data_IF_325791700644
#
_entry.id   IF_325791700644
#
_cell.length_a   1.000
_cell.length_b   1.000
_cell.length_c   1.000
_cell.angle_alpha   90.00
_cell.angle_beta   90.00
_cell.angle_gamma   90.00
#
_symmetry.space_group_name_H-M   'P 1'
#
loop_
_entity.id
_entity.type
_entity.pdbx_description
1 polymer ?
#
# COMPACT_ATOMS: atom_id res chain seq x y z
N UNK A 1 13.93 34.37 16.14
CA UNK A 1 13.51 34.31 15.36
C UNK A 1 12.73 33.02 14.71
N UNK A 2 11.74 32.73 14.99
CA UNK A 2 11.06 31.66 14.66
C UNK A 2 11.57 31.25 13.73
N UNK A 3 11.91 29.37 14.02
CA UNK A 3 12.47 29.04 12.92
C UNK A 3 11.36 28.72 12.21
N UNK A 4 11.72 28.68 10.57
CA UNK A 4 10.51 28.38 9.36
C UNK A 4 10.86 26.74 9.59
N UNK A 5 9.48 26.15 10.11
CA UNK A 5 9.67 24.82 9.99
C UNK A 5 9.09 24.40 8.54
N UNK A 6 10.13 24.01 7.63
CA UNK A 6 9.40 23.43 6.16
C UNK A 6 9.03 22.16 6.50
N UNK A 7 8.25 22.18 5.86
CA UNK A 7 7.14 21.21 5.50
C UNK A 7 8.39 20.11 5.35
N UNK A 8 8.42 19.01 5.64
CA UNK A 8 9.60 17.47 5.12
C UNK A 8 8.85 16.84 4.25
N UNK A 9 9.76 16.05 2.98
CA UNK A 9 8.77 15.96 1.93
C UNK A 9 8.22 14.81 2.24
N UNK A 10 8.19 14.15 3.14
CA UNK A 10 7.22 12.70 3.58
C UNK A 10 5.78 14.10 3.90
N UNK A 11 6.19 14.95 4.61
CA UNK A 11 4.56 15.88 4.72
C UNK A 11 3.80 16.38 3.77
N UNK A 12 4.84 16.40 2.69
CA UNK A 12 4.47 17.08 1.31
C UNK A 12 3.32 15.91 0.59
N UNK A 13 4.26 14.83 0.52
CA UNK A 13 3.63 13.72 0.01
C UNK A 13 2.51 13.25 0.61
N UNK A 14 2.33 12.92 1.91
CA UNK A 14 1.29 12.82 2.69
C UNK A 14 -0.08 13.55 2.64
N UNK A 15 0.30 14.70 2.32
CA UNK A 15 -0.77 16.09 2.43
C UNK A 15 -1.41 15.92 0.78
N UNK A 16 -0.42 16.22 -0.25
CA UNK A 16 -1.10 15.45 -1.14
C UNK A 16 -1.64 14.25 -1.79
N UNK A 17 -1.64 13.46 -1.00
CA UNK A 17 -1.83 11.69 -0.96
C UNK A 17 -3.29 11.73 -0.41
N UNK A 18 -3.54 12.36 0.98
CA UNK A 18 -5.09 12.68 1.17
C UNK A 18 -6.22 12.96 0.54
N UNK A 19 -7.06 12.20 0.60
CA UNK A 19 -8.12 12.44 -0.38
C UNK A 19 -8.71 13.48 0.10
N UNK A 20 -9.54 14.83 -0.92
CA UNK A 20 -9.96 15.53 -0.68
C UNK A 20 -11.41 15.41 0.02
N UNK A 21 -11.64 16.55 0.97
CA UNK A 21 -13.41 15.90 1.75
C UNK A 21 -14.52 15.83 1.37
N UNK A 22 -14.29 16.27 -0.32
CA UNK A 22 -16.10 15.92 -1.04
C UNK A 22 -15.45 14.50 -1.42
N UNK A 23 -14.20 13.35 -1.59
CA UNK A 23 -14.34 12.44 -1.77
C UNK A 23 -14.71 11.33 -0.10
N UNK A 24 -15.38 10.61 -0.63
CA UNK A 24 -15.63 9.52 -0.10
C UNK A 24 -14.93 7.91 -0.29
N UNK A 25 -14.20 7.60 -0.09
CA UNK A 25 -13.27 6.68 -0.17
C UNK A 25 -13.16 5.54 0.97
N UNK A 26 -13.64 6.34 2.32
CA UNK A 26 -13.56 5.12 3.38
C UNK A 26 -12.14 5.23 3.81
N UNK A 27 -10.91 5.66 3.43
CA UNK A 27 -10.08 5.80 4.00
C UNK A 27 -9.10 7.00 3.63
N UNK A 28 -7.39 6.76 4.39
CA UNK A 28 -7.33 8.43 4.44
C UNK A 28 -6.54 9.51 3.15
N UNK A 29 -6.45 8.55 2.04
CA UNK A 29 -6.22 8.96 0.93
C UNK A 29 -5.38 7.99 -0.03
N UNK A 30 -4.33 8.00 -1.02
CA UNK A 30 -3.96 7.01 -2.46
C UNK A 30 -2.30 8.01 -2.33
N UNK A 31 -1.46 6.91 -2.85
CA UNK A 31 -0.28 7.51 -3.05
C UNK A 31 0.33 6.45 -4.21
N UNK A 32 1.38 7.32 -4.93
CA UNK A 32 1.78 6.46 -6.05
C UNK A 32 3.19 5.63 -5.75
N UNK A 33 3.36 4.41 -6.44
CA UNK A 33 4.53 3.57 -6.29
C UNK A 33 5.47 4.47 -5.87
N UNK A 34 6.50 5.47 -6.38
CA UNK A 34 7.11 6.07 -6.48
C UNK A 34 7.45 6.81 -5.14
N UNK A 35 5.80 7.68 -4.39
CA UNK A 35 5.57 8.15 -3.60
C UNK A 35 5.76 7.20 -2.06
N UNK A 36 5.19 6.59 -2.53
CA UNK A 36 5.30 5.31 -1.29
C UNK A 36 6.68 4.60 -1.21
N UNK A 37 7.31 4.66 -1.77
CA UNK A 37 8.71 4.05 -1.91
C UNK A 37 9.48 5.42 -0.93
N UNK A 38 9.36 6.13 -1.30
CA UNK A 38 9.98 7.58 -0.86
C UNK A 38 9.41 7.53 0.79
N UNK A 39 8.32 7.16 1.48
CA UNK A 39 7.92 7.14 2.66
C UNK A 39 8.26 5.92 3.23
N UNK A 40 8.75 5.22 2.39
CA UNK A 40 9.02 3.61 3.59
C UNK A 40 10.78 3.91 3.59
N UNK A 41 11.53 4.90 2.92
CA UNK A 41 12.87 4.61 2.70
C UNK A 41 13.40 5.55 3.81
N UNK A 42 12.71 6.83 3.91
CA UNK A 42 12.48 7.69 4.87
C UNK A 42 11.77 7.11 6.36
N UNK A 43 11.37 5.98 6.56
CA UNK A 43 10.79 5.73 7.87
C UNK A 43 9.46 6.31 8.29
N UNK A 44 9.10 7.20 7.07
CA UNK A 44 7.54 8.03 8.01
C UNK A 44 6.49 6.59 7.51
N UNK A 45 6.34 6.02 6.57
CA UNK A 45 5.33 4.60 6.68
C UNK A 45 5.69 3.13 6.68
N UNK A 46 4.68 2.27 7.09
CA UNK A 46 4.84 1.05 6.73
C UNK A 46 4.31 0.49 5.49
N UNK A 47 4.84 -0.27 4.83
CA UNK A 47 4.57 -0.73 3.68
C UNK A 47 3.73 -1.91 3.75
N UNK A 48 2.29 -2.20 3.73
CA UNK A 48 1.58 -3.57 4.11
C UNK A 48 1.67 -4.48 2.87
N UNK A 49 1.93 -5.27 2.59
CA UNK A 49 1.53 -6.40 1.28
C UNK A 49 0.69 -7.40 1.44
N UNK A 50 -1.23 -7.06 1.04
CA UNK A 50 -2.00 -7.51 0.96
C UNK A 50 -2.36 -8.81 0.25
N UNK A 51 -0.78 -8.69 -0.93
CA UNK A 51 -1.71 -10.29 -1.70
C UNK A 51 -1.30 -11.79 -0.63
N UNK A 52 -1.81 -12.40 -1.61
CA UNK A 52 -2.08 -13.87 -1.50
C UNK A 52 -0.56 -14.13 -0.81
N UNK A 53 0.05 -14.90 -0.03
CA UNK A 53 0.80 -16.11 0.09
C UNK A 53 1.82 -16.41 -1.07
N UNK A 54 0.87 -16.96 -1.70
CA UNK A 54 1.59 -17.41 -3.02
C UNK A 54 1.59 -16.42 -4.34
N UNK A 55 1.03 -15.09 -4.45
CA UNK A 55 1.84 -14.26 -5.28
C UNK A 55 2.63 -13.62 -4.56
N UNK A 56 3.28 -13.07 -3.03
CA UNK A 56 4.46 -13.03 -2.70
C UNK A 56 5.12 -13.88 -2.58
N UNK A 57 5.00 -15.08 -2.74
CA UNK A 57 6.27 -15.83 -2.93
C UNK A 57 6.97 -16.20 -4.40
N UNK A 58 6.04 -16.30 -5.35
CA UNK A 58 6.28 -16.65 -6.73
C UNK A 58 6.50 -15.42 -7.39
N UNK A 59 5.68 -14.22 -7.15
CA UNK A 59 5.45 -13.57 -8.32
C UNK A 59 6.89 -12.84 -7.93
N UNK A 60 6.90 -12.52 -6.61
CA UNK A 60 8.07 -11.28 -6.46
C UNK A 60 7.70 -10.31 -5.16
N UNK A 61 8.32 -9.91 -4.33
CA UNK A 61 7.80 -8.94 -3.03
C UNK A 61 8.73 -7.92 -2.81
N UNK A 62 7.92 -6.60 -2.03
CA UNK A 62 8.98 -5.39 -1.59
C UNK A 62 10.18 -6.05 -0.14
N UNK A 63 11.02 -5.69 -0.30
CA UNK A 63 11.65 -7.03 1.04
C UNK A 63 11.52 -5.93 1.86
N UNK A 64 10.93 -4.69 2.09
CA UNK A 64 10.91 -3.90 3.47
C UNK A 64 9.71 -3.91 3.53
N UNK A 65 8.32 -4.75 2.89
CA UNK A 65 7.19 -4.86 3.43
C UNK A 65 6.66 -5.89 4.26
N UNK A 66 5.95 -5.58 5.15
CA UNK A 66 4.84 -6.52 6.30
C UNK A 66 3.89 -7.11 5.38
N UNK A 67 4.01 -8.56 5.54
CA UNK A 67 2.76 -9.29 4.76
C UNK A 67 1.74 -9.72 5.39
N UNK A 68 0.91 -8.96 5.23
CA UNK A 68 -0.63 -9.52 6.11
C UNK A 68 -1.41 -9.62 4.71
N UNK A 69 -2.03 -10.48 4.17
CA UNK A 69 -2.63 -11.42 3.35
C UNK A 69 -4.23 -10.87 3.79
N UNK A 70 -4.78 -9.89 2.86
CA UNK A 70 -6.35 -9.72 2.81
C UNK A 70 -7.19 -10.92 2.06
N UNK A 71 -6.59 -12.22 0.99
CA UNK A 71 -7.15 -13.19 0.87
C UNK A 71 -5.61 -14.16 0.44
N UNK A 72 -6.04 -15.21 0.39
CA UNK A 72 -5.43 -16.30 0.05
C UNK A 72 -5.47 -17.42 -0.78
N UNK A 73 -4.42 -18.06 -1.71
CA UNK A 73 -5.03 -19.27 -2.59
C UNK A 73 -5.33 -18.50 -4.28
N UNK A 74 -5.73 -19.59 -4.87
CA UNK A 74 -5.95 -18.84 -6.12
C UNK A 74 -7.08 -18.61 -6.54
N UNK A 75 -7.93 -19.06 -5.35
CA UNK A 75 -9.41 -18.22 -5.71
C UNK A 75 -9.48 -17.11 -4.60
N UNK A 76 -8.44 -16.54 -4.39
CA UNK A 76 -8.48 -15.66 -3.50
C UNK A 76 -9.53 -15.40 -2.23
N UNK A 77 -9.69 -16.64 -1.24
CA UNK A 77 -10.16 -16.79 -0.31
C UNK A 77 -10.32 -15.57 0.77
N UNK A 78 -10.95 -15.08 1.31
CA UNK A 78 -10.63 -13.83 2.46
C UNK A 78 -10.37 -14.23 3.62
N UNK A 79 -9.06 -13.48 4.05
CA UNK A 79 -8.96 -13.82 5.54
C UNK A 79 -9.40 -13.52 6.45
N UNK A 80 -10.02 -13.90 7.25
CA UNK A 80 -10.88 -13.39 8.31
C UNK A 80 -10.20 -12.99 9.67
N UNK A 81 -9.00 -12.99 9.62
CA UNK A 81 -7.90 -12.59 10.86
C UNK A 81 -7.41 -11.35 9.92
N UNK A 82 -7.55 -11.01 9.04
CA UNK A 82 -6.94 -9.75 8.37
C UNK A 82 -6.78 -8.90 9.53
N UNK A 83 -7.77 -8.34 10.02
CA UNK A 83 -7.53 -7.30 11.02
C UNK A 83 -6.35 -7.43 12.22
N UNK A 84 -6.80 -8.47 13.28
CA UNK A 84 -6.09 -9.29 13.73
C UNK A 84 -4.61 -9.18 13.75
N UNK A 85 -4.08 -9.91 12.24
CA UNK A 85 -2.91 -9.69 11.46
C UNK A 85 -2.34 -8.65 11.58
N UNK A 86 -2.94 -7.77 11.09
CA UNK A 86 -2.55 -6.20 11.22
C UNK A 86 -2.49 -5.95 12.48
N UNK A 87 -2.89 -5.56 13.28
CA UNK A 87 -2.80 -5.41 15.14
C UNK A 87 -1.77 -5.89 15.41
N UNK A 88 -1.15 -7.33 15.07
CA UNK A 88 -0.53 -7.08 15.73
C UNK A 88 1.06 -7.01 15.53
N UNK A 89 0.98 -6.58 14.11
CA UNK A 89 2.26 -6.70 12.91
C UNK A 89 2.95 -5.04 13.04
N UNK A 90 1.42 -3.88 13.61
CA UNK A 90 1.51 -2.26 12.86
C UNK A 90 0.65 -1.68 13.82
N UNK A 91 1.09 -1.03 14.33
CA UNK A 91 0.78 -0.15 15.39
C UNK A 91 -0.31 0.88 14.37
N UNK A 92 -1.19 1.63 15.26
CA UNK A 92 -2.82 2.01 14.69
C UNK A 92 -2.59 3.36 14.52
N UNK A 93 -1.15 3.86 15.16
CA UNK A 93 -0.73 5.51 14.63
C UNK A 93 0.03 5.81 13.80
N UNK A 94 0.60 4.18 12.71
CA UNK A 94 1.29 4.80 11.86
C UNK A 94 0.97 4.69 11.08
N UNK A 95 1.59 5.47 9.81
CA UNK A 95 0.89 5.67 8.59
C UNK A 95 1.50 4.41 7.84
N UNK A 96 0.14 3.73 7.04
CA UNK A 96 0.11 2.27 6.81
C UNK A 96 -0.29 2.58 4.90
N UNK A 97 0.65 1.90 4.05
CA UNK A 97 0.74 2.28 2.78
C UNK A 97 0.31 0.52 2.43
N UNK A 98 -1.13 0.40 1.93
CA UNK A 98 -1.10 -0.89 1.67
C UNK A 98 -1.37 -0.75 -0.19
N UNK A 99 -0.90 -2.48 -0.31
CA UNK A 99 -0.12 -2.81 -1.65
C UNK A 99 -0.86 -4.47 -2.23
N UNK A 100 -1.31 -4.05 -3.40
CA UNK A 100 -1.57 -5.51 -3.99
C UNK A 100 -1.00 -5.45 -5.09
N UNK A 101 -2.00 -6.32 -6.68
CA UNK A 101 -1.39 -6.12 -7.46
C UNK A 101 -1.37 -5.29 -8.19
N UNK A 102 -2.78 -4.75 -7.83
CA UNK A 102 -3.32 -3.43 -9.38
C UNK A 102 -3.62 -2.46 -8.05
N UNK A 103 -4.16 -2.48 -7.08
CA UNK A 103 -4.94 -1.10 -6.04
C UNK A 103 -6.34 -1.74 -5.62
N UNK A 104 -6.69 -3.12 -6.19
CA UNK A 104 -8.44 -3.11 -5.58
C UNK A 104 -8.14 -3.20 -4.10
N UNK A 105 -7.90 -4.82 -4.10
CA UNK A 105 -7.67 -5.29 -2.95
C UNK A 105 -7.22 -4.78 -1.60
N UNK A 106 -5.80 -3.50 -1.59
CA UNK A 106 -5.00 -2.54 -1.18
C UNK A 106 -6.32 -2.07 -0.37
N UNK A 107 -7.30 -0.89 -2.09
CA UNK A 107 -8.16 0.00 -1.52
C UNK A 107 -9.73 -0.70 -0.20
N UNK A 108 -9.78 -2.01 -0.31
CA UNK A 108 -10.83 -3.12 0.29
C UNK A 108 -10.02 -2.92 1.76
N UNK A 109 -8.56 -3.28 1.75
CA UNK A 109 -7.74 -3.41 2.95
C UNK A 109 -8.14 -1.76 3.98
N UNK A 110 -7.56 -1.14 3.50
CA UNK A 110 -7.43 0.50 3.72
C UNK A 110 -8.30 0.66 3.99
N UNK A 111 -9.20 0.91 3.48
CA UNK A 111 -10.80 0.58 4.11
C UNK A 111 -11.32 0.12 5.49
N UNK A 112 -10.88 -1.35 4.96
CA UNK A 112 -10.63 -1.90 6.40
C UNK A 112 -10.20 -2.11 7.68
N UNK A 113 -9.14 -1.20 7.46
CA UNK A 113 -8.15 -0.83 8.49
C UNK A 113 -8.43 0.61 9.38
N UNK A 114 -9.25 1.49 8.00
CA UNK A 114 -9.94 2.40 8.57
C UNK A 114 -11.00 2.48 9.50
N UNK A 115 -11.30 1.73 9.43
CA UNK A 115 -12.71 1.03 10.71
C UNK A 115 -12.32 0.32 11.68
N UNK A 116 -11.06 -0.03 11.89
CA UNK A 116 -10.59 -0.76 12.82
C UNK A 116 -10.00 0.18 13.73
N UNK A 117 -9.87 1.38 12.98
CA UNK A 117 -9.11 2.39 14.08
C UNK A 117 -7.74 2.87 13.63
N UNK A 118 -7.24 2.85 12.59
CA UNK A 118 -6.09 3.37 11.57
C UNK A 118 -6.29 4.48 10.75
N UNK A 119 -6.04 5.63 11.72
CA UNK A 119 -6.36 6.72 10.81
C UNK A 119 -5.60 7.67 9.56
N UNK A 120 -4.61 6.34 9.27
CA UNK A 120 -3.38 6.87 8.13
C UNK A 120 -3.27 5.83 7.31
N UNK A 121 -4.06 5.35 7.12
CA UNK A 121 -4.09 3.93 5.99
C UNK A 121 -4.52 4.62 4.36
N UNK A 122 -3.75 4.12 3.68
CA UNK A 122 -3.65 5.05 2.56
C UNK A 122 -3.56 3.67 1.25
N UNK A 123 -4.00 3.61 0.32
CA UNK A 123 -3.45 2.92 -0.87
C UNK A 123 -2.89 3.23 -2.09
N UNK A 124 -1.88 2.35 -1.88
CA UNK A 124 -0.49 2.18 -3.39
C UNK A 124 -1.36 1.94 -4.46
N UNK A 125 -1.75 2.91 -5.34
CA UNK A 125 -2.02 2.77 -6.61
C UNK A 125 -1.08 2.09 -7.44
N UNK A 126 -1.55 1.72 -8.68
CA UNK A 126 -1.35 0.67 -9.96
C UNK A 126 -0.43 -0.66 -9.37
N UNK A 127 -0.83 -0.99 -7.44
CA UNK A 127 -0.23 -2.29 -6.99
C UNK A 127 1.43 -2.61 -7.49
N UNK A 128 1.64 -3.87 -7.10
CA UNK A 128 2.92 -4.46 -7.42
C UNK A 128 3.10 -4.84 -8.88
N UNK A 129 2.05 -5.15 -9.71
CA UNK A 129 2.40 -5.75 -10.87
C UNK A 129 1.65 -4.51 -11.67
N UNK A 130 0.64 -3.53 -11.71
CA UNK A 130 -0.04 -2.78 -12.44
C UNK A 130 -0.98 -3.03 -13.24
N UNK A 131 -2.25 -2.39 -13.92
CA UNK A 131 -3.45 -3.29 -14.44
C UNK A 131 -2.93 -3.75 -15.41
N UNK A 132 -3.47 -4.70 -15.88
CA UNK A 132 -3.40 -5.44 -16.98
C UNK A 132 -3.09 -4.30 -18.49
N UNK A 133 -2.72 -4.77 -19.64
CA UNK A 133 -2.76 -4.05 -20.77
C UNK A 133 -4.20 -4.42 -21.55
N UNK A 134 -3.88 -4.22 -22.95
CA UNK A 134 -4.52 -4.62 -23.98
C UNK A 134 -4.50 -5.67 -24.51
N UNK A 135 -3.02 -6.72 -24.34
CA UNK A 135 -2.46 -7.83 -24.38
C UNK A 135 -2.27 -8.50 -23.38
N UNK A 136 -3.55 -8.09 -22.16
CA UNK A 136 -3.15 -9.39 -20.95
C UNK A 136 -1.96 -9.59 -20.63
N UNK A 137 -1.20 -7.96 -20.36
CA UNK A 137 0.15 -8.05 -19.81
C UNK A 137 0.11 -7.34 -18.58
N UNK A 138 0.72 -7.48 -17.23
CA UNK A 138 1.00 -6.55 -16.76
C UNK A 138 2.41 -6.27 -16.43
N UNK A 139 2.62 -4.85 -16.01
CA UNK A 139 3.97 -4.52 -15.62
C UNK A 139 4.14 -3.65 -17.00
N UNK A 140 3.20 -3.48 -18.21
CA UNK A 140 3.62 -2.68 -19.07
C UNK A 140 3.29 -1.33 -18.99
N UNK A 141 2.12 -1.39 -18.49
CA UNK A 141 1.57 0.23 -18.33
C UNK A 141 1.40 0.86 -16.66
N UNK A 142 1.97 0.02 -15.67
CA UNK A 142 1.86 0.86 -14.22
C UNK A 142 2.34 -0.32 -13.56
N UNK A 143 2.65 0.10 -12.00
CA UNK A 143 3.22 -1.04 -11.18
C UNK A 143 4.43 -0.75 -10.48
N UNK A 144 4.68 -1.04 -9.43
CA UNK A 144 5.88 -0.97 -8.30
C UNK A 144 7.19 -1.09 -9.64
N UNK A 145 7.21 -2.86 -10.30
CA UNK A 145 7.90 -3.16 -10.65
C UNK A 145 8.25 -2.29 -11.45
N UNK A 146 7.46 -1.56 -12.87
CA UNK A 146 7.06 -0.80 -13.77
C UNK A 146 8.11 0.49 -13.40
N UNK A 147 7.77 0.95 -12.53
CA UNK A 147 8.56 2.10 -11.83
C UNK A 147 10.32 1.96 -11.35
N UNK A 148 10.52 0.63 -11.81
CA UNK A 148 11.76 0.71 -11.46
C UNK A 148 12.12 0.35 -9.90
N UNK A 149 11.25 0.55 -9.28
CA UNK A 149 11.51 0.62 -7.77
C UNK A 149 11.77 -0.91 -7.34
N UNK A 150 13.02 -1.13 -5.72
CA UNK A 150 13.42 -2.16 -5.54
C UNK A 150 12.44 -3.40 -5.12
N UNK A 151 12.70 -4.60 -5.39
CA UNK A 151 11.82 -5.84 -4.70
C UNK A 151 13.04 -7.11 -5.44
N UNK A 152 12.67 -8.20 -4.57
CA UNK A 152 12.97 -9.03 -4.81
C UNK A 152 12.33 -10.41 -5.00
N UNK A 153 12.68 -11.56 -5.54
CA UNK A 153 11.98 -12.83 -5.68
C UNK A 153 12.81 -14.13 -4.89
N UNK A 154 11.87 -15.20 -5.02
CA UNK A 154 12.89 -16.17 -4.39
C UNK A 154 13.56 -16.80 -5.27
#
# INVERSE_FOLDING_TARGET
>A
MPAVQHASLASKILSSARADCNERIGYAGRVTPVAAWKLVVSGEAVLVDVRSPEEYKFVGRVAEAVHVPWASGTALIRNPHFVLELESKVDKDRVVLFLCRSGVRSALAAETATNAGYPHAFNVLEGFEGDIDNRQRRGTVGGWRHHGLPWIQD
#
